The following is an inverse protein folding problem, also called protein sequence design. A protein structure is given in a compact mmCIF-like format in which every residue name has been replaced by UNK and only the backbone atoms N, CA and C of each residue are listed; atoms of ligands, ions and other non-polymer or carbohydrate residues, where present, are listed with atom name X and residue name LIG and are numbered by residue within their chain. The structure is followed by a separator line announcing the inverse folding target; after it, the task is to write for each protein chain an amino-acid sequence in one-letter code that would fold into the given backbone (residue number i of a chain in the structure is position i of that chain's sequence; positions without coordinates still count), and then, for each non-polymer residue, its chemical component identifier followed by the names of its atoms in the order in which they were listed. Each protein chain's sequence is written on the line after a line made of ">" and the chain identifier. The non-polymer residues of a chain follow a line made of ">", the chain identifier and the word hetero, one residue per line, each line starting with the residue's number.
data_IF_469919419480
#
_entry.id   IF_469919419480
#
_cell.length_a   1.000
_cell.length_b   1.000
_cell.length_c   1.000
_cell.angle_alpha   90.00
_cell.angle_beta   90.00
_cell.angle_gamma   90.00
#
_symmetry.space_group_name_H-M   'P 1'
#
loop_
_entity.id
_entity.type
_entity.pdbx_description
1 polymer ?
#
# COMPACT_ATOMS: atom_id res chain seq x y z
N UNK A 1 1.19 2.01 14.85
CA UNK A 1 1.16 1.66 13.48
C UNK A 1 1.98 2.00 12.44
N UNK A 2 2.50 1.23 11.96
CA UNK A 2 3.28 1.42 11.09
C UNK A 2 2.96 1.93 9.37
N UNK A 3 3.74 2.59 8.40
CA UNK A 3 3.42 3.05 7.49
C UNK A 3 2.74 1.85 6.67
N UNK A 4 3.50 0.77 6.66
CA UNK A 4 3.14 -0.47 5.83
C UNK A 4 2.05 -1.25 6.41
N UNK A 5 1.66 -1.09 7.60
CA UNK A 5 -0.06 -1.05 7.78
C UNK A 5 -1.00 -0.19 7.63
N UNK A 6 -0.64 1.08 7.91
CA UNK A 6 -1.55 2.00 7.09
C UNK A 6 -1.72 2.25 5.66
N UNK A 7 -1.36 1.55 5.18
CA UNK A 7 -0.89 1.56 3.42
C UNK A 7 -2.13 0.15 2.95
N UNK A 8 -1.59 -0.54 4.49
CA UNK A 8 -2.42 -2.04 3.61
C UNK A 8 -4.07 -1.92 4.26
N UNK A 9 -4.29 -1.13 5.57
CA UNK A 9 -5.70 -1.24 5.92
C UNK A 9 -6.23 -0.09 4.78
N UNK A 10 -5.96 0.96 4.47
CA UNK A 10 -6.20 1.85 3.10
C UNK A 10 -6.97 0.66 2.08
N UNK A 11 -5.68 0.10 1.39
CA UNK A 11 -6.09 -0.82 0.50
C UNK A 11 -7.06 -1.31 0.50
N UNK A 12 -6.64 -2.19 1.72
CA UNK A 12 -8.13 -3.47 1.83
C UNK A 12 -9.42 -2.52 1.69
N UNK A 13 -9.04 -1.47 2.44
CA UNK A 13 -10.92 -0.57 2.65
C UNK A 13 -11.47 -0.15 1.23
N UNK A 14 -10.44 -0.05 0.67
CA UNK A 14 -10.69 0.67 -1.31
C UNK A 14 -10.55 -0.65 -2.16
N UNK A 15 -10.58 -1.80 -1.73
CA UNK A 15 -10.81 -3.49 -2.39
C UNK A 15 -9.80 -2.94 -3.96
N UNK A 16 -8.11 -2.61 -3.99
CA UNK A 16 -7.91 -2.11 -5.24
C UNK A 16 -6.23 -1.91 -5.30
N UNK A 17 -5.96 -1.36 -6.03
CA UNK A 17 -4.96 -0.37 -6.56
C UNK A 17 -5.32 0.49 -6.24
N UNK A 18 -3.91 1.93 -5.73
CA UNK A 18 -4.26 3.03 -5.12
C UNK A 18 -3.19 3.67 -5.73
N UNK A 19 -3.09 4.75 -6.22
CA UNK A 19 -2.19 5.84 -6.31
C UNK A 19 -1.81 6.35 -5.01
N UNK A 20 -0.33 6.53 -4.85
CA UNK A 20 0.45 6.80 -3.97
C UNK A 20 0.33 8.03 -3.21
N UNK A 21 -0.32 8.93 -3.80
CA UNK A 21 -0.76 9.77 -3.27
C UNK A 21 -2.11 9.70 -2.70
N UNK A 22 -3.04 9.10 -2.71
CA UNK A 22 -4.36 8.86 -2.52
C UNK A 22 -4.20 7.76 -1.30
N UNK A 23 -3.38 6.99 -1.04
CA UNK A 23 -3.28 6.43 -0.14
C UNK A 23 -2.89 6.90 1.10
N UNK A 24 -1.58 7.88 0.89
CA UNK A 24 -1.07 8.87 1.86
C UNK A 24 -2.60 9.89 2.35
N UNK A 25 -3.27 10.43 1.01
CA UNK A 25 -4.50 11.34 1.41
C UNK A 25 -5.28 10.89 2.30
N UNK A 26 -5.67 9.07 2.15
CA UNK A 26 -6.61 8.40 3.20
C UNK A 26 -5.72 8.32 4.27
N UNK A 27 -4.49 7.95 4.30
CA UNK A 27 -4.16 7.70 5.70
C UNK A 27 -4.35 8.74 7.16
N UNK A 28 -3.95 9.83 5.83
CA UNK A 28 -4.36 11.21 6.91
C UNK A 28 -5.57 11.45 7.27
N UNK A 29 -6.69 11.23 6.29
CA UNK A 29 -8.31 11.68 6.70
C UNK A 29 -8.44 10.84 7.57
N UNK A 30 -8.13 9.30 7.75
CA UNK A 30 -8.54 8.05 8.60
C UNK A 30 -7.96 8.00 10.08
N UNK A 31 -7.12 9.08 9.93
CA UNK A 31 -5.79 9.73 11.38
C UNK A 31 -5.01 8.54 11.63
N UNK A 32 -5.01 7.31 10.41
CA UNK A 32 -3.75 6.60 11.00
C UNK A 32 -2.50 6.48 10.95
N UNK A 33 -1.86 7.73 10.94
CA UNK A 33 -0.62 8.02 11.12
C UNK A 33 -0.48 9.50 11.45
N UNK A 34 0.29 10.29 12.04
CA UNK A 34 0.66 11.55 12.74
C UNK A 34 2.29 11.34 12.47
N UNK A 35 2.50 12.25 11.38
CA UNK A 35 3.96 12.39 11.57
C UNK A 35 4.14 13.95 11.36
N UNK A 36 5.11 14.45 11.96
CA UNK A 36 5.79 15.20 12.33
C UNK A 36 6.80 15.95 11.24
N UNK A 37 7.12 15.16 9.87
CA UNK A 37 7.52 15.91 8.61
C UNK A 37 7.32 16.12 7.53
N UNK A 38 8.61 17.03 6.80
CA UNK A 38 8.29 17.70 5.48
C UNK A 38 7.48 17.01 4.43
N UNK A 39 7.92 15.65 4.56
CA UNK A 39 6.81 15.21 3.54
C UNK A 39 7.00 13.61 3.83
N UNK A 40 6.46 12.88 4.69
CA UNK A 40 5.85 11.79 4.81
C UNK A 40 5.39 11.15 3.89
N UNK A 41 4.87 10.74 2.80
CA UNK A 41 4.66 10.32 1.68
C UNK A 41 5.71 9.73 1.20
N UNK A 42 6.70 10.82 0.87
CA UNK A 42 7.93 10.00 0.01
C UNK A 42 8.36 8.97 0.84
N UNK A 43 8.71 9.11 2.08
CA UNK A 43 9.22 7.98 3.25
C UNK A 43 7.95 6.87 3.08
N UNK A 44 7.20 6.89 2.87
CA UNK A 44 6.01 5.95 2.66
C UNK A 44 6.69 5.30 1.81
N UNK A 45 6.42 5.81 0.23
CA UNK A 45 6.91 5.18 -1.23
C UNK A 45 8.01 4.75 -0.96
N UNK A 46 9.10 5.27 -0.82
CA UNK A 46 10.45 4.39 -0.49
C UNK A 46 10.64 3.24 0.52
N UNK A 47 9.51 3.34 1.49
CA UNK A 47 9.41 1.72 1.83
C UNK A 47 8.80 0.90 1.06
N UNK A 48 7.63 0.98 0.53
CA UNK A 48 6.79 0.38 0.17
C UNK A 48 8.34 -0.54 -1.49
N UNK A 49 8.55 0.89 -2.12
CA UNK A 49 9.64 -0.03 -3.03
C UNK A 49 11.07 -0.78 -2.65
N UNK A 50 11.25 -0.34 -1.16
CA UNK A 50 12.26 -1.17 -0.44
C UNK A 50 12.03 -3.03 -0.30
N UNK A 51 10.60 -2.51 0.23
CA UNK A 51 9.54 -3.72 0.47
C UNK A 51 9.42 -4.83 -0.55
N UNK A 52 8.93 -4.16 -1.69
CA UNK A 52 9.00 -4.49 -2.53
C UNK A 52 10.34 -5.42 -3.67
N UNK A 53 11.13 -4.74 -3.41
CA UNK A 53 12.34 -5.27 -3.88
C UNK A 53 13.06 -6.09 -3.15
N UNK A 54 13.19 -6.13 -1.81
CA UNK A 54 13.63 -7.05 -1.01
C UNK A 54 13.04 -8.44 -0.83
N UNK A 55 11.40 -8.31 -0.88
CA UNK A 55 10.94 -9.21 -0.44
C UNK A 55 10.00 -10.00 -2.04
N UNK A 56 10.14 -9.16 -3.07
CA UNK A 56 9.60 -10.05 -3.98
C UNK A 56 8.14 -10.61 -4.04
N UNK A 57 7.69 -11.58 -4.47
CA UNK A 57 6.89 -12.55 -4.33
C UNK A 57 6.38 -12.32 -2.87
N UNK A 58 7.22 -12.02 -2.09
CA UNK A 58 6.70 -12.77 -0.68
C UNK A 58 6.77 -11.13 0.00
N UNK A 59 6.27 -10.43 -0.74
CA UNK A 59 6.28 -8.92 0.02
C UNK A 59 4.47 -8.45 -0.60
N UNK A 60 3.88 -8.10 0.97
CA UNK A 60 2.17 -7.89 1.05
C UNK A 60 1.81 -7.06 0.02
N UNK A 61 2.99 -6.09 -0.77
CA UNK A 61 2.35 -5.34 -1.57
C UNK A 61 2.50 -5.41 -3.14
N UNK A 62 2.40 -4.93 -4.21
CA UNK A 62 2.61 -5.20 -5.56
C UNK A 62 2.30 -3.74 -6.53
N UNK A 63 3.64 -3.63 -7.28
CA UNK A 63 3.53 -2.37 -8.03
C UNK A 63 2.50 -2.60 -9.14
N UNK A 64 1.56 -1.89 -9.11
CA UNK A 64 0.92 -2.33 -10.64
C UNK A 64 0.95 -1.18 -11.66
N UNK A 65 1.51 -0.28 -11.49
CA UNK A 65 2.16 0.65 -12.13
C UNK A 65 2.67 2.05 -11.63
N UNK A 66 3.15 3.06 -12.16
CA UNK A 66 3.93 4.28 -11.99
C UNK A 66 3.10 4.69 -10.88
N UNK A 67 3.37 4.54 -9.75
CA UNK A 67 2.82 5.16 -8.46
C UNK A 67 1.55 4.82 -8.15
N UNK A 68 1.31 3.59 -8.54
CA UNK A 68 0.00 2.83 -8.27
C UNK A 68 0.51 1.59 -7.51
N UNK A 69 -0.37 1.39 -6.40
CA UNK A 69 0.64 0.24 -5.50
C UNK A 69 -0.82 -0.52 -5.13
N UNK A 70 -0.97 -1.95 -5.36
CA UNK A 70 -2.29 -3.03 -4.57
C UNK A 70 -1.23 -4.03 -3.41
N UNK A 71 -2.18 -4.05 -2.78
CA UNK A 71 -2.14 -5.84 -1.93
C UNK A 71 -2.19 -7.16 -2.56
N UNK A 72 -0.82 -7.49 -2.65
CA UNK A 72 -0.44 -9.01 -3.12
C UNK A 72 -1.87 -9.79 -1.99
N UNK A 73 -3.31 -10.19 -2.86
CA UNK A 73 -4.28 -11.51 -2.74
C UNK A 73 -2.95 -12.66 -2.23
N UNK A 74 -3.13 -12.77 -0.23
CA UNK A 74 -2.55 -13.98 -0.06
C UNK A 74 -3.99 -15.29 -0.63
N UNK A 75 -3.99 -15.80 -1.72
CA UNK A 75 -4.99 -16.90 -2.25
C UNK A 75 -6.07 -16.41 -2.83
N UNK A 76 -6.00 -15.54 -3.92
CA UNK A 76 -7.29 -15.16 -4.69
C UNK A 76 -6.91 -16.65 -5.63
N UNK A 77 -7.33 -17.84 -5.14
CA UNK A 77 -7.39 -19.11 -6.24
C UNK A 77 -8.46 -18.45 -7.15
N UNK A 78 -8.08 -17.59 -8.04
CA UNK A 78 -9.15 -17.44 -9.46
C UNK A 78 -10.64 -18.00 -9.15
N UNK A 79 -11.79 -16.78 -9.02
CA UNK A 79 -13.13 -17.22 -8.76
C UNK A 79 -12.80 -18.42 -10.15
N UNK A 80 -13.21 -19.92 -9.77
CA UNK A 80 -13.82 -20.60 -11.02
C UNK A 80 -14.90 -20.11 -11.46
N UNK A 81 -14.60 -19.78 -13.03
CA UNK A 81 -15.98 -19.71 -13.67
C UNK A 81 -16.93 -20.76 -13.03
N UNK A 82 -18.21 -20.23 -13.15
CA UNK A 82 -19.16 -20.93 -12.93
C UNK A 82 -19.94 -20.72 -14.41
#
# INVERSE_FOLDING_TARGET
>A
MTFKDAVAKVLTTHDGPMHTCDIWAAIVRNGLYEGKGKTPYRTMTSQLITDIARRGERSRFVRVGFGLYGLRKRGHRAPARS
#
